data_IF_793585514160
#
_entry.id   IF_793585514160
#
_cell.length_a   1.000
_cell.length_b   1.000
_cell.length_c   1.000
_cell.angle_alpha   90.00
_cell.angle_beta   90.00
_cell.angle_gamma   90.00
#
_symmetry.space_group_name_H-M   'P 1'
#
loop_
_entity.id
_entity.type
_entity.pdbx_description
1 polymer ?
#
# COMPACT_ATOMS: atom_id res chain seq x y z
N UNK A 1 17.87 14.80 -1.17
CA UNK A 1 16.86 13.95 -1.95
C UNK A 1 15.84 14.32 -2.12
N UNK A 2 15.15 14.13 -3.01
CA UNK A 2 13.74 14.27 -2.99
C UNK A 2 12.83 13.33 -2.82
N UNK A 3 11.67 13.52 -1.90
CA UNK A 3 10.78 12.31 -1.18
C UNK A 3 9.98 13.28 -1.41
N UNK A 4 8.88 12.12 -1.81
CA UNK A 4 7.06 12.30 -1.83
C UNK A 4 6.54 11.03 -0.50
N UNK A 5 5.88 11.90 0.22
CA UNK A 5 4.35 10.56 0.31
C UNK A 5 3.31 11.30 -0.25
N UNK A 6 2.80 9.57 -0.91
CA UNK A 6 1.34 10.42 -1.63
C UNK A 6 0.03 9.01 -1.32
N UNK A 7 -1.14 9.72 -1.67
CA UNK A 7 -2.09 9.04 -1.00
C UNK A 7 -2.97 9.36 -2.61
N UNK A 8 -3.78 8.09 -2.44
CA UNK A 8 -4.89 7.85 -3.44
C UNK A 8 -6.18 7.78 -2.86
N UNK A 9 -7.20 8.91 -3.77
CA UNK A 9 -8.53 9.09 -3.56
C UNK A 9 -9.28 8.20 -4.56
N UNK A 10 -10.21 7.40 -4.01
CA UNK A 10 -11.05 6.90 -5.15
C UNK A 10 -12.55 7.48 -4.42
N UNK A 11 -13.38 7.79 -4.89
CA UNK A 11 -14.94 8.19 -4.09
C UNK A 11 -15.62 7.07 -3.71
N UNK A 12 -15.35 6.23 -2.35
CA UNK A 12 -15.60 5.45 -1.70
C UNK A 12 -17.42 5.64 -1.05
N UNK A 13 -17.78 6.65 -1.26
CA UNK A 13 -18.75 7.32 -0.14
C UNK A 13 -19.07 8.21 0.17
N UNK A 14 -19.70 9.15 0.45
CA UNK A 14 -20.16 10.41 0.85
C UNK A 14 -19.54 9.95 2.76
N UNK A 15 -19.51 8.65 3.74
CA UNK A 15 -19.13 8.70 4.30
C UNK A 15 -17.58 8.87 4.86
N UNK A 16 -16.82 8.72 3.83
CA UNK A 16 -15.21 8.38 3.71
C UNK A 16 -14.72 10.53 3.66
N UNK A 17 -15.96 11.21 3.32
CA UNK A 17 -15.19 12.70 2.80
C UNK A 17 -14.98 13.58 3.75
N UNK A 18 -15.99 12.87 4.76
CA UNK A 18 -15.81 13.71 6.30
C UNK A 18 -14.52 13.74 7.21
N UNK A 19 -14.19 12.16 6.65
CA UNK A 19 -12.69 12.28 7.54
C UNK A 19 -11.21 12.36 6.42
N UNK A 20 -11.68 12.37 4.99
CA UNK A 20 -10.50 13.04 4.20
C UNK A 20 -9.61 14.10 4.27
N UNK A 21 -10.17 15.44 5.22
CA UNK A 21 -9.58 16.09 5.35
C UNK A 21 -8.47 16.10 6.42
N UNK A 22 -9.02 15.53 6.96
CA UNK A 22 -8.27 15.18 9.22
C UNK A 22 -7.47 13.99 8.44
N UNK A 23 -7.62 12.99 7.59
CA UNK A 23 -6.19 11.85 7.09
C UNK A 23 -5.43 12.78 6.38
N UNK A 24 -6.00 13.40 5.37
CA UNK A 24 -4.95 13.72 4.98
C UNK A 24 -3.92 15.51 5.36
N UNK A 25 -4.45 15.72 6.41
CA UNK A 25 -3.52 16.65 6.96
C UNK A 25 -2.83 16.23 7.79
N UNK A 26 -2.88 15.15 8.05
CA UNK A 26 -2.22 13.90 9.12
C UNK A 26 -1.22 13.55 8.11
N UNK A 27 -1.57 13.13 7.01
CA UNK A 27 -0.61 12.78 6.23
C UNK A 27 0.55 13.73 5.93
N UNK A 28 0.04 15.10 5.44
CA UNK A 28 1.20 16.35 5.57
C UNK A 28 1.85 16.93 6.34
N UNK A 29 1.62 16.39 7.48
CA UNK A 29 2.12 16.70 8.72
C UNK A 29 3.43 15.79 8.76
N UNK A 30 3.11 14.41 8.55
CA UNK A 30 4.27 13.50 8.60
C UNK A 30 4.84 13.48 7.30
N UNK A 31 4.59 14.00 6.28
CA UNK A 31 5.70 14.55 5.39
C UNK A 31 6.34 15.60 5.48
N UNK A 32 5.74 16.58 5.93
CA UNK A 32 6.81 17.53 6.46
C UNK A 32 7.62 17.10 7.88
N UNK A 33 7.46 15.89 8.62
CA UNK A 33 8.25 15.66 9.59
C UNK A 33 9.31 14.57 8.76
N UNK A 34 9.21 14.24 7.52
CA UNK A 34 9.84 13.50 6.70
C UNK A 34 11.52 14.21 5.68
N UNK A 35 11.10 15.47 5.65
CA UNK A 35 11.65 16.54 4.46
C UNK A 35 10.82 15.93 3.19
N UNK A 36 9.59 15.86 3.28
CA UNK A 36 8.92 15.17 2.28
C UNK A 36 7.88 16.20 1.50
N UNK A 37 7.15 16.15 0.42
CA UNK A 37 6.23 16.50 -0.62
C UNK A 37 5.02 15.53 -0.23
N UNK A 38 3.89 16.21 0.14
CA UNK A 38 3.19 14.73 -0.02
C UNK A 38 1.50 15.37 -1.32
N UNK A 39 1.29 14.59 -1.34
CA UNK A 39 0.54 14.32 -2.82
C UNK A 39 -0.94 13.21 -2.63
N UNK A 40 -2.07 14.28 -2.65
CA UNK A 40 -3.21 13.42 -2.94
C UNK A 40 -3.40 13.14 -4.39
N UNK A 41 -4.07 12.08 -4.42
CA UNK A 41 -4.29 11.91 -6.54
C UNK A 41 -5.56 11.11 -6.27
N UNK A 42 -6.38 11.93 -7.32
CA UNK A 42 -7.59 11.11 -7.90
C UNK A 42 -7.43 10.16 -9.00
N UNK A 43 -7.97 9.14 -8.56
CA UNK A 43 -8.21 7.72 -9.70
C UNK A 43 -8.51 8.14 -11.06
N UNK A 44 -7.74 8.45 -12.04
CA UNK A 44 -8.18 8.84 -13.70
C UNK A 44 -7.89 7.38 -14.36
N UNK A 45 -7.77 6.39 -14.53
CA UNK A 45 -7.07 5.35 -15.08
C UNK A 45 -8.01 3.99 -15.01
N UNK A 46 -7.99 3.41 -16.17
CA UNK A 46 -9.06 2.47 -16.34
C UNK A 46 -8.24 1.07 -15.80
N UNK A 47 -8.05 0.76 -14.72
CA UNK A 47 -7.53 -0.56 -14.39
C UNK A 47 -8.47 -1.20 -14.16
N UNK A 48 -8.22 -3.09 -14.31
CA UNK A 48 -9.45 -4.06 -13.71
C UNK A 48 -9.84 -3.54 -12.22
N UNK A 49 -8.81 -3.15 -11.38
CA UNK A 49 -8.83 -2.55 -10.09
C UNK A 49 -8.36 -1.06 -10.04
N UNK A 50 -8.83 -0.69 -9.51
CA UNK A 50 -8.48 0.90 -9.00
C UNK A 50 -7.15 1.21 -8.02
N UNK A 51 -7.23 -0.10 -7.50
CA UNK A 51 -6.42 -0.07 -6.26
C UNK A 51 -5.02 -0.41 -6.93
N UNK A 52 -4.88 -0.77 -8.32
CA UNK A 52 -3.65 -1.02 -9.60
C UNK A 52 -3.08 0.02 -9.43
N UNK A 53 -3.96 1.43 -9.28
CA UNK A 53 -3.39 2.84 -9.97
C UNK A 53 -2.50 3.17 -9.03
N UNK A 54 -2.29 2.81 -7.36
CA UNK A 54 -1.42 3.15 -6.52
C UNK A 54 0.06 2.92 -6.76
N UNK A 55 0.08 1.80 -7.48
CA UNK A 55 1.33 0.91 -8.12
C UNK A 55 1.87 2.04 -9.27
N UNK A 56 1.07 1.72 -10.21
CA UNK A 56 1.63 3.05 -11.39
C UNK A 56 1.84 4.17 -11.13
N UNK A 57 0.86 4.89 -10.25
CA UNK A 57 1.41 5.77 -9.95
C UNK A 57 2.72 6.09 -9.21
N UNK A 58 3.58 5.61 -8.36
CA UNK A 58 4.51 5.29 -7.41
C UNK A 58 5.38 4.86 -8.37
N UNK A 59 5.39 4.16 -9.76
CA UNK A 59 6.31 4.09 -10.66
C UNK A 59 6.25 5.34 -11.89
N UNK A 60 5.35 6.07 -12.02
CA UNK A 60 5.80 6.97 -12.43
C UNK A 60 6.41 8.86 -11.81
N UNK A 61 6.03 8.52 -10.39
CA UNK A 61 6.77 9.49 -9.02
C UNK A 61 7.93 9.21 -8.85
N UNK A 62 8.81 8.05 -9.53
CA UNK A 62 10.11 8.04 -9.00
C UNK A 62 10.88 8.84 -10.23
N UNK A 63 10.31 9.37 -11.59
CA UNK A 63 10.99 9.82 -12.23
C UNK A 63 11.06 11.71 -12.26
N UNK A 64 10.20 11.93 -11.14
CA UNK A 64 10.59 13.27 -10.28
C UNK A 64 10.92 13.51 -8.88
N UNK A 65 11.01 11.78 -8.37
CA UNK A 65 11.58 11.77 -6.54
C UNK A 65 12.32 10.83 -6.79
N UNK A 66 13.41 10.87 -5.70
CA UNK A 66 14.42 10.04 -5.50
C UNK A 66 13.72 8.79 -4.65
N UNK A 67 13.08 9.29 -3.66
CA UNK A 67 12.21 8.08 -3.25
C UNK A 67 10.75 8.38 -3.27
N UNK A 68 9.39 7.35 -3.32
CA UNK A 68 8.37 7.55 -2.60
C UNK A 68 8.12 6.78 -1.71
N UNK A 69 6.78 6.77 -0.98
CA UNK A 69 6.01 6.49 0.01
C UNK A 69 4.83 6.28 -0.07
N UNK A 70 4.02 5.34 -0.55
CA UNK A 70 2.42 5.54 -0.50
C UNK A 70 1.64 5.41 0.74
N UNK A 71 0.46 5.74 1.17
CA UNK A 71 -0.17 5.33 2.55
C UNK A 71 -1.72 5.19 1.83
N UNK A 72 -2.18 4.13 1.90
CA UNK A 72 -3.77 3.79 1.89
C UNK A 72 -4.54 5.36 3.29
N UNK A 73 -4.99 5.59 2.36
CA UNK A 73 -5.72 6.91 3.32
C UNK A 73 -6.36 7.08 4.55
N UNK A 74 -6.31 5.54 4.95
CA UNK A 74 -6.87 5.28 5.99
C UNK A 74 -5.88 4.81 6.66
N UNK A 75 -4.46 4.97 6.47
CA UNK A 75 -3.03 4.52 7.38
C UNK A 75 -2.95 5.95 8.08
N UNK A 76 -2.71 5.81 9.83
CA UNK A 76 -2.74 6.65 10.68
C UNK A 76 -1.28 7.00 10.90
N UNK A 77 -0.36 7.79 10.58
CA UNK A 77 0.41 7.93 11.36
C UNK A 77 0.89 8.33 12.97
N UNK A 78 1.27 7.67 13.69
CA UNK A 78 1.05 7.42 15.06
C UNK A 78 2.52 7.77 16.09
N UNK A 79 3.43 7.87 14.95
CA UNK A 79 4.78 8.46 16.15
C UNK A 79 5.94 8.76 14.61
N UNK A 80 6.33 10.02 15.12
CA UNK A 80 7.61 10.53 14.54
C UNK A 80 8.82 10.09 14.45
N UNK A 81 8.91 8.87 13.39
CA UNK A 81 10.53 8.37 13.00
C UNK A 81 9.97 8.50 11.57
N UNK A 82 11.10 9.45 11.10
CA UNK A 82 11.01 8.69 9.03
C UNK A 82 11.13 7.23 8.50
N UNK A 83 10.10 6.91 7.53
CA UNK A 83 10.01 5.64 7.10
C UNK A 83 11.38 5.83 6.07
N UNK A 84 12.01 6.76 5.11
CA UNK A 84 13.13 6.79 4.07
C UNK A 84 14.27 6.88 4.77
N UNK A 85 14.68 7.37 6.70
CA UNK A 85 15.85 7.26 7.20
C UNK A 85 15.72 5.55 7.49
N UNK A 86 14.69 4.78 7.83
CA UNK A 86 14.70 3.33 8.73
C UNK A 86 15.01 2.23 7.04
N UNK A 87 14.04 2.66 6.17
CA UNK A 87 13.93 1.51 5.23
C UNK A 87 14.96 1.28 3.77
N UNK A 88 15.64 0.45 3.22
CA UNK A 88 16.17 0.98 2.05
C UNK A 88 15.21 0.82 0.84
N UNK A 89 15.02 1.57 0.35
CA UNK A 89 13.89 1.82 -0.91
C UNK A 89 14.37 1.36 -2.27
N UNK A 90 15.73 1.08 -2.19
CA UNK A 90 16.37 0.09 -3.60
C UNK A 90 15.33 -1.41 -3.62
N UNK A 91 14.75 -1.58 -3.03
CA UNK A 91 13.59 -2.68 -2.49
C UNK A 91 12.71 -2.16 -2.88
N UNK A 92 11.40 -3.13 -2.89
CA UNK A 92 10.14 -2.54 -2.91
C UNK A 92 9.72 -2.93 -1.68
N UNK A 93 9.39 -1.63 -0.54
CA UNK A 93 9.11 -1.59 1.21
C UNK A 93 7.83 -2.44 1.50
N UNK A 94 7.11 -2.93 1.76
CA UNK A 94 5.82 -3.73 1.63
C UNK A 94 6.02 -4.38 3.43
N UNK A 95 4.98 -4.68 3.75
CA UNK A 95 4.64 -5.68 5.09
C UNK A 95 4.62 -6.50 4.44
N UNK A 96 5.10 -8.12 5.17
CA UNK A 96 4.25 -9.40 5.42
C UNK A 96 3.43 -9.41 5.89
N UNK A 97 2.46 -10.36 5.24
CA UNK A 97 0.74 -10.70 6.16
C UNK A 97 0.60 -11.74 6.02
N UNK A 98 -0.10 -12.55 6.97
CA UNK A 98 -0.51 -13.68 6.62
C UNK A 98 -1.81 -13.84 6.37
N UNK A 99 -2.57 -13.49 5.47
CA UNK A 99 -3.65 -13.02 5.00
C UNK A 99 -4.42 -14.16 4.57
N UNK A 100 -6.18 -14.52 4.38
CA UNK A 100 -6.39 -15.35 4.28
C UNK A 100 -6.12 -16.84 3.28
N UNK A 101 -6.11 -17.73 3.43
CA UNK A 101 -5.76 -19.04 2.59
C UNK A 101 -6.10 -19.00 1.38
N UNK A 102 -6.72 -17.96 0.55
CA UNK A 102 -7.36 -17.99 -0.57
C UNK A 102 -6.28 -17.33 -1.36
N UNK A 103 -6.18 -16.08 -1.13
CA UNK A 103 -5.18 -15.64 -1.57
C UNK A 103 -3.27 -15.54 -1.79
N UNK A 104 -2.84 -16.90 -0.40
CA UNK A 104 -2.09 -16.92 -0.96
C UNK A 104 -1.95 -18.00 -1.71
N UNK A 105 -3.58 -18.84 -1.96
CA UNK A 105 -3.23 -20.40 -3.22
C UNK A 105 -3.53 -19.44 -4.48
N UNK A 106 -4.16 -18.54 -4.33
CA UNK A 106 -4.43 -18.17 -5.79
C UNK A 106 -2.78 -17.20 -6.32
N UNK A 107 -2.23 -16.43 -5.47
CA UNK A 107 -0.85 -16.04 -5.67
C UNK A 107 0.38 -17.52 -6.34
N UNK A 108 0.23 -18.51 -5.18
CA UNK A 108 0.50 -20.18 -6.06
C UNK A 108 0.17 -20.66 -7.08
N UNK A 109 -0.98 -20.33 -6.88
CA UNK A 109 -2.16 -20.80 -8.54
C UNK A 109 -1.00 -19.96 -10.19
N UNK A 110 -0.92 -18.80 -9.70
CA UNK A 110 -0.18 -18.13 -10.60
C UNK A 110 1.29 -18.24 -10.82
N UNK A 111 1.54 -18.87 -9.44
CA UNK A 111 3.26 -19.31 -9.62
C UNK A 111 3.47 -20.87 -9.96
N UNK A 112 2.42 -21.60 -10.85
CA UNK A 112 2.75 -22.79 -10.88
C UNK A 112 2.76 -23.75 -10.15
N UNK A 113 2.14 -23.44 -8.19
CA UNK A 113 2.30 -23.78 -7.38
C UNK A 113 3.22 -23.68 -6.35
N UNK A 114 4.06 -22.99 -7.04
CA UNK A 114 5.40 -21.79 -6.51
C UNK A 114 5.22 -20.96 -5.54
N UNK A 115 6.12 -20.29 -5.12
CA UNK A 115 5.74 -19.41 -3.94
C UNK A 115 5.60 -19.24 -2.40
N UNK A 116 5.97 -18.15 -1.71
CA UNK A 116 6.37 -18.18 -0.55
C UNK A 116 4.53 -17.88 -0.13
N UNK A 117 4.60 -18.56 1.10
CA UNK A 117 2.98 -19.10 2.32
C UNK A 117 2.29 -17.53 2.58
N UNK A 118 3.06 -16.29 1.82
CA UNK A 118 2.62 -15.01 2.93
C UNK A 118 2.07 -14.07 1.75
N UNK A 119 1.41 -13.11 2.01
CA UNK A 119 1.11 -12.08 0.67
C UNK A 119 1.89 -10.55 1.10
N UNK A 120 1.70 -9.87 1.02
CA UNK A 120 1.95 -8.64 1.12
C UNK A 120 0.64 -7.97 1.60
N UNK A 121 0.97 -6.38 2.22
CA UNK A 121 0.09 -5.40 2.42
C UNK A 121 0.14 -4.55 1.97
N UNK A 122 -0.37 -3.75 0.82
CA UNK A 122 0.05 -2.86 0.01
C UNK A 122 -0.79 -1.20 0.83
N UNK A 123 -1.47 -1.11 1.64
CA UNK A 123 -1.83 0.23 2.35
C UNK A 123 -0.27 1.24 2.71
N UNK A 124 1.05 0.43 2.76
CA UNK A 124 2.34 1.31 3.50
C UNK A 124 3.02 0.38 1.98
N UNK A 125 3.17 1.31 0.88
CA UNK A 125 4.61 0.49 0.23
C UNK A 125 5.44 1.76 -0.32
N UNK A 126 6.60 1.79 0.03
CA UNK A 126 7.63 2.40 -0.17
C UNK A 126 8.73 2.22 -1.77
N UNK A 127 9.21 2.60 -2.82
CA UNK A 127 10.58 2.43 -3.52
C UNK A 127 11.04 3.40 -3.85
N UNK A 128 12.21 3.65 -4.72
CA UNK A 128 12.78 4.46 -5.49
C UNK A 128 12.62 3.77 -7.36
N UNK A 129 13.65 4.94 -7.82
CA UNK A 129 13.38 4.45 -9.26
C UNK A 129 14.25 3.04 -9.39
N UNK A 130 15.23 2.36 -8.62
CA UNK A 130 15.74 1.43 -8.74
C UNK A 130 14.83 0.34 -8.51
N UNK A 131 13.83 0.07 -7.68
CA UNK A 131 13.05 -0.93 -7.22
C UNK A 131 11.98 -0.62 -8.52
N UNK A 132 11.56 0.63 -8.91
CA UNK A 132 10.25 0.82 -10.01
C UNK A 132 11.06 0.01 -11.08
N UNK A 133 12.13 0.40 -11.65
CA UNK A 133 12.53 -0.67 -12.89
C UNK A 133 12.86 -1.69 -13.21
N UNK A 134 12.94 -2.31 -11.64
CA UNK A 134 12.62 -3.79 -11.91
C UNK A 134 11.66 -4.66 -11.63
N UNK A 135 10.54 -3.74 -10.95
CA UNK A 135 9.32 -4.05 -10.69
C UNK A 135 8.30 -3.62 -12.12
N UNK A 136 8.81 -3.02 -13.11
CA UNK A 136 8.03 -2.91 -14.34
C UNK A 136 6.64 -3.20 -14.37
N UNK A 137 5.62 -2.50 -13.26
CA UNK A 137 5.09 -2.74 -13.10
C UNK A 137 3.79 -2.45 -14.44
N UNK A 138 4.28 -0.93 -14.97
CA UNK A 138 2.94 -0.42 -16.31
C UNK A 138 3.73 -1.39 -17.16
N UNK A 139 4.33 -2.20 -17.80
CA UNK A 139 5.04 -2.72 -18.96
C UNK A 139 4.10 -3.89 -18.75
N UNK A 140 4.28 -4.86 -17.34
CA UNK A 140 3.88 -6.41 -17.17
C UNK A 140 2.14 -6.24 -16.76
N UNK A 141 2.28 -4.87 -16.86
CA UNK A 141 0.09 -4.75 -16.66
C UNK A 141 -0.64 -5.71 -17.47
N UNK A 142 -0.27 -5.73 -18.66
CA UNK A 142 -0.86 -6.53 -19.19
C UNK A 142 -1.11 -8.46 -18.96
N UNK A 143 -0.19 -8.64 -18.17
CA UNK A 143 0.00 -9.91 -17.54
C UNK A 143 -0.77 -9.99 -16.82
N UNK A 144 -0.86 -8.97 -15.78
CA UNK A 144 -1.96 -8.87 -14.96
C UNK A 144 -3.48 -9.18 -15.35
N UNK A 145 -3.40 -8.17 -16.10
CA UNK A 145 -5.13 -8.12 -16.99
C UNK A 145 -5.01 -9.35 -17.34
N UNK A 146 -5.10 -10.13 -18.03
CA UNK A 146 -5.20 -11.35 -18.59
C UNK A 146 -5.16 -12.42 -17.46
N UNK A 147 -4.52 -12.48 -16.37
CA UNK A 147 -4.51 -13.50 -15.19
C UNK A 147 -5.93 -12.82 -14.60
N UNK A 148 -6.01 -11.70 -14.72
CA UNK A 148 -7.51 -11.33 -13.62
C UNK A 148 -8.48 -11.97 -14.46
N UNK A 149 -8.40 -11.40 -15.56
CA UNK A 149 -9.90 -12.18 -16.69
C UNK A 149 -10.11 -13.73 -16.32
N UNK A 150 -8.71 -14.30 -16.83
CA UNK A 150 -8.73 -16.26 -16.79
C UNK A 150 -8.82 -16.13 -15.87
N UNK A 151 -8.78 -15.93 -14.55
CA UNK A 151 -8.99 -16.89 -13.25
C UNK A 151 -10.48 -15.99 -12.71
N UNK A 152 -11.57 -15.40 -13.30
CA UNK A 152 -12.41 -14.79 -13.19
C UNK A 152 -12.66 -14.34 -11.88
N UNK A 153 -11.58 -13.49 -11.50
CA UNK A 153 -10.83 -12.87 -10.42
C UNK A 153 -12.36 -11.89 -9.96
N UNK A 154 -13.11 -11.34 -11.10
CA UNK A 154 -14.24 -10.21 -10.49
C UNK A 154 -14.93 -10.49 -9.28
N UNK A 155 -15.64 -12.12 -9.97
CA UNK A 155 -16.51 -13.22 -9.35
C UNK A 155 -16.19 -13.49 -8.01
N UNK A 156 -15.20 -14.07 -7.77
CA UNK A 156 -14.93 -15.12 -6.92
C UNK A 156 -14.16 -14.18 -5.62
N UNK A 157 -13.18 -12.71 -5.86
CA UNK A 157 -12.45 -12.60 -5.06
C UNK A 157 -12.07 -10.99 -5.45
N UNK A 158 -12.84 -9.84 -5.28
CA UNK A 158 -12.89 -8.67 -5.41
C UNK A 158 -11.69 -8.45 -5.05
N UNK A 159 -10.29 -7.40 -5.75
CA UNK A 159 -9.01 -6.96 -6.62
C UNK A 159 -8.34 -6.95 -5.78
N UNK A 160 -7.29 -7.67 -5.92
CA UNK A 160 -6.57 -7.72 -4.52
C UNK A 160 -5.00 -7.15 -5.18
N UNK A 161 -4.60 -6.11 -5.38
CA UNK A 161 -3.13 -5.89 -5.77
C UNK A 161 -2.31 -6.28 -4.65
N UNK A 162 -2.85 -6.77 -3.68
CA UNK A 162 -1.98 -7.28 -2.83
C UNK A 162 -1.27 -8.72 -3.51
N UNK A 163 -2.26 -9.50 -4.16
CA UNK A 163 -2.04 -10.71 -4.52
C UNK A 163 -0.72 -10.17 -5.85
N UNK A 164 -1.65 -9.70 -6.59
CA UNK A 164 -0.93 -9.45 -8.01
C UNK A 164 0.63 -8.69 -7.82
N UNK A 165 0.75 -7.79 -6.92
CA UNK A 165 2.12 -7.33 -6.44
C UNK A 165 3.04 -8.40 -5.50
N UNK A 166 2.41 -9.54 -4.86
CA UNK A 166 3.29 -10.03 -4.39
C UNK A 166 3.94 -11.25 -5.62
N UNK A 167 2.99 -11.74 -6.57
CA UNK A 167 3.22 -12.63 -7.75
C UNK A 167 4.35 -11.84 -8.36
N UNK A 168 4.47 -10.37 -8.78
CA UNK A 168 5.42 -9.71 -9.66
C UNK A 168 6.75 -10.09 -9.30
N UNK A 169 6.67 -9.74 -7.61
CA UNK A 169 7.86 -9.33 -6.79
C UNK A 169 8.18 -10.96 -6.79
N UNK A 170 7.89 -12.26 -6.60
CA UNK A 170 8.39 -13.10 -6.50
C UNK A 170 8.60 -13.55 -8.29
N UNK A 171 7.44 -14.03 -9.55
CA UNK A 171 7.86 -13.76 -10.83
C UNK A 171 9.22 -13.77 -11.52
N UNK A 172 9.60 -12.16 -11.16
CA UNK A 172 10.60 -11.40 -11.58
C UNK A 172 11.62 -11.21 -10.64
N UNK A 173 11.77 -11.94 -9.62
CA UNK A 173 12.97 -11.76 -8.50
C UNK A 173 13.26 -10.37 -8.46
N UNK A 174 12.39 -9.69 -7.75
CA UNK A 174 12.31 -7.85 -7.75
C UNK A 174 12.99 -7.77 -5.97
N UNK A 175 13.21 -7.08 -6.27
CA UNK A 175 13.96 -6.98 -4.35
C UNK A 175 13.29 -6.40 -3.68
N UNK A 176 12.66 -7.13 -2.66
CA UNK A 176 11.95 -7.07 -1.60
C UNK A 176 12.35 -6.64 -0.52
N UNK A 177 11.91 -5.64 0.62
CA UNK A 177 12.13 -5.81 1.62
C UNK A 177 10.83 -5.69 2.98
N UNK A 178 10.28 -6.66 3.95
CA UNK A 178 9.61 -6.57 4.71
C UNK A 178 10.04 -5.48 5.97
N UNK A 179 9.02 -4.06 6.03
CA UNK A 179 8.60 -3.19 6.86
C UNK A 179 8.73 -3.76 8.42
N UNK A 180 8.22 -4.89 8.36
CA UNK A 180 7.48 -5.23 9.78
C UNK A 180 6.11 -4.61 10.40
N UNK A 181 5.61 -5.16 11.18
CA UNK A 181 4.48 -5.12 11.82
C UNK A 181 4.49 -3.22 12.02
N UNK A 182 4.59 -2.97 12.72
CA UNK A 182 5.28 -1.58 13.50
C UNK A 182 4.67 -0.52 12.55
N UNK A 183 5.43 -1.04 10.83
CA UNK A 183 5.18 0.02 9.75
C UNK A 183 3.33 0.20 8.93
N UNK A 184 2.74 -1.33 9.45
CA UNK A 184 1.40 -1.19 8.63
C UNK A 184 1.00 -2.49 9.85
N UNK A 185 0.67 -1.70 10.93
CA UNK A 185 -0.29 -2.39 12.23
C UNK A 185 -1.94 -2.38 11.67
N UNK A 186 -2.08 -3.27 10.88
CA UNK A 186 -3.86 -3.86 10.58
C UNK A 186 -4.69 -3.85 11.57
N UNK A 187 -5.26 -2.94 12.05
CA UNK A 187 -6.78 -2.78 13.06
C UNK A 187 -7.69 -3.19 11.68
N UNK A 188 -8.52 -5.12 11.77
CA UNK A 188 -9.39 -5.58 11.22
C UNK A 188 -10.52 -5.96 12.05
N UNK A 189 -11.82 -6.60 11.80
CA UNK A 189 -12.43 -6.83 12.54
C UNK A 189 -11.79 -8.04 13.57
N UNK A 190 -11.20 -8.65 13.61
CA UNK A 190 -10.65 -9.28 14.25
C UNK A 190 -10.08 -8.41 15.52
N UNK A 191 -8.89 -7.46 14.92
CA UNK A 191 -8.36 -7.14 16.18
C UNK A 191 -8.53 -5.43 16.22
N UNK A 192 -8.87 -5.35 17.39
CA UNK A 192 -9.49 -3.94 17.54
C UNK A 192 -8.44 -3.31 18.48
N UNK A 193 -7.68 -3.55 18.95
CA UNK A 193 -6.99 -3.00 20.18
C UNK A 193 -5.93 -2.30 19.44
N UNK A 194 -5.67 -1.00 19.88
CA UNK A 194 -3.96 -0.18 19.07
C UNK A 194 -3.38 -0.53 20.31
N UNK A 195 -2.05 -0.83 19.48
CA UNK A 195 -0.62 -1.17 20.17
C UNK A 195 -0.08 0.21 19.85
N UNK A 196 0.27 0.70 21.36
CA UNK A 196 0.99 2.15 21.20
C UNK A 196 2.53 1.70 20.41
N UNK A 197 2.87 0.76 20.26
CA UNK A 197 4.29 0.60 19.53
C UNK A 197 4.43 0.52 17.75
N UNK A 198 3.30 0.59 16.93
CA UNK A 198 3.33 0.98 15.74
C UNK A 198 3.55 2.40 15.72
N UNK A 199 4.14 2.69 14.52
CA UNK A 199 4.64 3.91 13.53
C UNK A 199 3.17 3.92 12.77
N UNK A 200 3.06 3.43 11.97
CA UNK A 200 1.58 3.44 11.55
C UNK A 200 0.27 2.18 11.88
N UNK A 201 -0.25 3.12 12.12
CA UNK A 201 -1.89 2.20 12.57
C UNK A 201 -2.98 2.16 10.95
N UNK A 202 -2.87 1.39 10.62
CA UNK A 202 -3.92 0.74 9.24
C UNK A 202 -5.59 0.68 9.86
N UNK A 203 -6.32 1.58 10.14
CA UNK A 203 -7.77 1.44 10.31
C UNK A 203 -8.42 0.88 9.14
N UNK A 204 -8.00 -0.72 8.95
CA UNK A 204 -8.85 -1.26 7.37
C UNK A 204 -10.15 -1.71 8.08
N UNK A 205 -10.54 -1.77 9.38
CA UNK A 205 -11.72 -2.46 9.77
C UNK A 205 -12.90 -1.30 9.28
N UNK A 206 -12.22 0.61 9.46
CA UNK A 206 -13.61 1.49 8.70
C UNK A 206 -14.56 1.73 9.56
N UNK A 207 -14.13 1.20 10.92
CA UNK A 207 -14.86 2.22 11.89
C UNK A 207 -14.54 3.61 12.58
N UNK A 208 -15.74 4.25 11.97
CA UNK A 208 -14.81 5.61 12.12
C UNK A 208 -15.02 6.21 13.20
N UNK A 209 -15.59 6.00 13.82
CA UNK A 209 -15.44 6.25 15.35
C UNK A 209 -14.12 6.12 16.60
N UNK A 210 -13.29 4.90 15.68
CA UNK A 210 -12.42 4.62 16.31
C UNK A 210 -11.35 5.37 15.46
N UNK A 211 -11.39 5.69 14.37
CA UNK A 211 -11.07 6.53 13.42
C UNK A 211 -10.16 7.77 13.90
N UNK A 212 -11.40 8.98 14.35
CA UNK A 212 -11.23 9.80 15.26
C UNK A 212 -10.39 10.01 16.41
N UNK A 213 -10.79 8.61 17.30
CA UNK A 213 -10.10 8.43 18.16
C UNK A 213 -8.59 8.00 18.15
N UNK A 214 -8.14 7.83 17.13
CA UNK A 214 -6.58 7.24 16.46
C UNK A 214 -6.47 8.54 16.20
N UNK A 215 -7.22 9.41 14.91
CA UNK A 215 -6.43 10.61 14.91
C UNK A 215 -5.97 11.51 16.32
N UNK A 216 -6.92 11.56 16.95
CA UNK A 216 -6.89 12.64 18.09
C UNK A 216 -5.87 12.28 19.25
N UNK A 217 -5.11 11.24 19.27
CA UNK A 217 -4.07 10.27 19.98
C UNK A 217 -2.75 9.85 18.91
N UNK A 218 -2.77 10.62 17.81
CA UNK A 218 -1.76 10.71 17.06
C UNK A 218 -0.72 11.77 17.34
N UNK A 219 0.43 12.28 17.30
CA UNK A 219 0.95 13.37 17.23
C UNK A 219 0.79 14.55 16.48
#
# INVERSE_FOLDING_TARGET
MKRIIFSVWSNLGLEWEKYKDMLTEKHKDYAYFCDADYGLYDTKLNFVDLQFYKIHLAEQLVNDYDEVLYLDLDVIPKRLKSFFDVHDLNNVCCHRTNKPDWKINLKRYMLDGDGEQNIINTGVFGMNKRAADQLMFSERYSEVEKIYYECDIDRLYKPNNEVFLSYMIERYNVPFKDIGIQWNYILDQIVTQYTPACYFLHQSNKEFDDVLSNINHSF
#
